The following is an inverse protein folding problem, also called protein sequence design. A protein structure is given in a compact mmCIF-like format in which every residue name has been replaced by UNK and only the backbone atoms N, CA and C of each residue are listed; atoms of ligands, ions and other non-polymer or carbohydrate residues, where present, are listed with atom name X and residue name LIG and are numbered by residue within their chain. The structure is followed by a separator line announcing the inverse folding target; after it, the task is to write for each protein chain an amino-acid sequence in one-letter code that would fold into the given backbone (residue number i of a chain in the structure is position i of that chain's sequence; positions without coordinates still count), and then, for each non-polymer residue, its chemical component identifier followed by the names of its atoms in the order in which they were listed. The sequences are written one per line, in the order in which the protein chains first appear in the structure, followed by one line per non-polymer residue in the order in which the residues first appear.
data_IF_961482704622
#
_entry.id   IF_961482704622
#
_cell.length_a   1.000
_cell.length_b   1.000
_cell.length_c   1.000
_cell.angle_alpha   90.00
_cell.angle_beta   90.00
_cell.angle_gamma   90.00
#
_symmetry.space_group_name_H-M   'P 1'
#
loop_
_entity.id
_entity.type
_entity.pdbx_description
1 polymer ?
#
# COMPACT_ATOMS: atom_id res chain seq x y z
N UNK A 1 -33.53 6.42 10.66
CA UNK A 1 -32.78 5.28 10.44
C UNK A 1 -30.88 5.78 10.23
N UNK A 2 -30.37 5.15 11.42
CA UNK A 2 -28.77 5.76 11.06
C UNK A 2 -28.21 5.66 9.84
N UNK A 3 -27.92 6.31 9.37
CA UNK A 3 -26.98 6.79 7.84
C UNK A 3 -26.05 5.81 7.95
N UNK A 4 -26.34 5.18 7.60
CA UNK A 4 -24.82 3.81 6.79
C UNK A 4 -23.86 4.51 6.86
N UNK A 5 -22.46 4.42 7.14
CA UNK A 5 -21.58 5.06 7.07
C UNK A 5 -20.91 4.62 5.46
N UNK A 6 -20.67 5.58 4.66
CA UNK A 6 -19.97 5.17 3.31
C UNK A 6 -18.35 4.28 3.61
N UNK A 7 -18.16 3.78 4.59
CA UNK A 7 -17.38 2.81 4.80
C UNK A 7 -17.83 1.72 4.98
N UNK A 8 -19.20 1.17 5.49
CA UNK A 8 -19.54 0.17 5.86
C UNK A 8 -20.04 -1.01 4.57
N UNK A 9 -19.99 0.16 3.31
CA UNK A 9 -20.11 -0.72 2.11
C UNK A 9 -18.98 -1.50 1.21
N UNK A 10 -17.74 -0.97 1.56
CA UNK A 10 -16.69 -1.16 1.50
C UNK A 10 -16.37 -3.03 1.28
N UNK A 11 -15.85 -3.73 1.10
CA UNK A 11 -15.24 -5.28 1.07
C UNK A 11 -14.29 -5.58 2.15
N UNK A 12 -13.91 -4.83 2.68
CA UNK A 12 -12.47 -4.70 3.66
C UNK A 12 -13.22 -4.63 4.73
N UNK A 13 -14.64 -4.12 5.03
CA UNK A 13 -15.00 -3.49 6.54
C UNK A 13 -16.50 -4.44 6.09
N UNK A 14 -16.62 -6.01 5.15
CA UNK A 14 -17.44 -6.63 5.95
C UNK A 14 -17.25 -7.86 6.45
N UNK A 15 -18.36 -8.33 7.50
CA UNK A 15 -17.88 -9.64 8.38
C UNK A 15 -17.82 -10.57 7.79
N UNK A 16 -16.90 -11.23 7.57
CA UNK A 16 -16.72 -12.79 7.70
C UNK A 16 -17.48 -13.69 8.70
N UNK A 17 -18.25 -14.58 7.89
CA UNK A 17 -19.10 -15.33 8.21
C UNK A 17 -18.25 -17.11 8.97
N UNK A 18 -17.20 -16.93 8.39
CA UNK A 18 -16.45 -18.34 9.22
C UNK A 18 -15.64 -17.78 10.24
N UNK A 19 -16.02 -16.44 10.61
CA UNK A 19 -14.93 -15.81 12.29
C UNK A 19 -16.04 -15.25 13.12
N UNK A 20 -17.16 -15.28 12.95
CA UNK A 20 -18.12 -14.69 13.78
C UNK A 20 -18.14 -15.12 14.96
N UNK A 21 -17.79 -16.47 15.61
CA UNK A 21 -17.60 -16.95 17.01
C UNK A 21 -15.98 -17.48 17.28
N UNK A 22 -15.33 -16.80 16.70
CA UNK A 22 -13.95 -16.81 16.85
C UNK A 22 -13.47 -16.64 18.14
N UNK A 23 -13.88 -15.63 19.07
CA UNK A 23 -13.55 -15.43 20.66
C UNK A 23 -14.13 -16.96 21.22
N UNK A 24 -14.72 -17.94 20.46
CA UNK A 24 -15.34 -18.98 21.50
C UNK A 24 -14.89 -20.48 20.82
N UNK A 25 -13.60 -20.56 19.90
CA UNK A 25 -12.75 -21.57 19.06
C UNK A 25 -11.56 -21.72 20.03
N UNK A 26 -11.21 -22.75 20.15
CA UNK A 26 -9.68 -23.29 20.69
C UNK A 26 -8.34 -22.60 19.73
N UNK A 27 -7.25 -22.48 20.21
CA UNK A 27 -6.20 -21.84 19.04
C UNK A 27 -6.56 -22.65 18.28
N UNK A 28 -6.47 -24.11 18.14
CA UNK A 28 -6.08 -25.14 16.94
C UNK A 28 -6.83 -24.65 15.80
N UNK A 29 -8.33 -23.97 16.61
CA UNK A 29 -8.88 -23.90 15.01
C UNK A 29 -9.30 -22.12 14.63
N UNK A 30 -8.68 -21.43 15.72
CA UNK A 30 -8.40 -20.22 15.18
C UNK A 30 -7.39 -20.06 14.41
N UNK A 31 -6.64 -20.76 14.25
CA UNK A 31 -4.91 -21.51 13.49
C UNK A 31 -5.52 -21.95 11.88
N UNK A 32 -5.91 -22.95 12.10
CA UNK A 32 -7.06 -23.54 10.98
C UNK A 32 -7.75 -22.39 10.03
N UNK A 33 -8.57 -21.77 10.60
CA UNK A 33 -9.47 -21.14 10.68
C UNK A 33 -8.55 -19.60 9.55
N UNK A 34 -7.27 -18.94 10.16
CA UNK A 34 -7.05 -18.13 9.34
C UNK A 34 -6.54 -18.73 8.19
N UNK A 35 -5.70 -19.77 8.36
CA UNK A 35 -4.88 -20.49 7.08
C UNK A 35 -5.77 -20.73 6.36
N UNK A 36 -7.11 -20.99 6.63
CA UNK A 36 -8.04 -21.80 5.55
C UNK A 36 -8.79 -20.03 4.50
N UNK A 37 -8.52 -18.82 5.17
CA UNK A 37 -8.56 -17.72 4.89
C UNK A 37 -7.63 -17.57 3.83
N UNK A 38 -6.05 -17.28 4.03
CA UNK A 38 -5.04 -17.28 3.70
C UNK A 38 -4.91 -18.41 2.17
N UNK A 39 -5.66 -19.28 1.93
CA UNK A 39 -5.27 -19.90 1.04
C UNK A 39 -6.15 -19.23 -0.22
N UNK A 40 -8.08 -18.57 0.35
CA UNK A 40 -8.58 -18.02 -0.40
C UNK A 40 -7.65 -16.32 -1.23
N UNK A 41 -7.27 -16.24 -0.32
CA UNK A 41 -6.22 -14.73 -0.42
C UNK A 41 -5.20 -15.28 -1.54
N UNK A 42 -4.73 -16.32 -1.54
CA UNK A 42 -3.42 -17.20 -2.35
C UNK A 42 -4.35 -17.21 -3.97
N UNK A 43 -5.33 -17.96 -3.57
CA UNK A 43 -5.87 -17.51 -5.34
C UNK A 43 -6.48 -16.44 -5.44
N UNK A 44 -6.96 -15.53 -4.58
CA UNK A 44 -7.41 -14.15 -5.80
C UNK A 44 -5.88 -13.47 -6.20
N UNK A 45 -4.83 -13.71 -5.90
CA UNK A 45 -3.54 -13.04 -6.26
C UNK A 45 -3.27 -13.66 -7.46
N UNK A 46 -3.16 -14.99 -7.30
CA UNK A 46 -3.32 -15.76 -8.18
C UNK A 46 -4.16 -16.21 -9.78
N UNK A 47 -5.14 -15.28 -9.58
CA UNK A 47 -6.33 -14.75 -10.47
C UNK A 47 -5.44 -13.64 -10.91
N UNK A 48 -5.01 -12.48 -10.32
CA UNK A 48 -3.95 -11.08 -10.79
C UNK A 48 -2.68 -11.27 -11.15
N UNK A 49 -2.13 -12.41 -11.52
CA UNK A 49 -0.90 -12.56 -12.15
C UNK A 49 -0.60 -11.74 -13.21
N UNK A 50 -1.77 -12.03 -14.25
CA UNK A 50 -1.01 -11.58 -15.59
C UNK A 50 -0.66 -9.60 -15.15
N UNK A 51 -1.95 -9.19 -14.20
CA UNK A 51 -1.53 -7.58 -14.31
C UNK A 51 -0.38 -7.51 -12.96
N UNK A 52 0.15 -8.40 -12.31
CA UNK A 52 1.47 -8.37 -11.40
C UNK A 52 1.80 -8.33 -12.19
N UNK A 53 2.44 -9.30 -13.00
CA UNK A 53 3.76 -9.43 -14.15
C UNK A 53 3.73 -8.10 -15.09
N UNK A 54 2.40 -7.45 -15.51
CA UNK A 54 2.88 -5.87 -16.04
C UNK A 54 3.29 -4.80 -15.40
N UNK A 55 2.94 -5.28 -13.58
CA UNK A 55 3.53 -4.40 -12.77
C UNK A 55 5.42 -4.05 -12.81
N UNK A 56 5.47 -5.35 -12.93
CA UNK A 56 6.83 -5.81 -12.59
C UNK A 56 7.59 -5.33 -13.74
N UNK A 57 7.46 -5.54 -15.05
CA UNK A 57 7.98 -5.07 -16.17
C UNK A 57 7.54 -3.75 -16.28
N UNK A 58 6.72 -2.84 -15.72
CA UNK A 58 6.49 -1.20 -15.40
C UNK A 58 7.68 -1.26 -15.09
N UNK A 59 7.91 -1.65 -13.68
CA UNK A 59 8.90 -1.17 -12.74
C UNK A 59 10.26 -1.61 -13.13
N UNK A 60 10.38 -2.84 -13.99
CA UNK A 60 12.20 -2.91 -14.33
C UNK A 60 12.31 -2.04 -15.47
N UNK A 61 11.38 -1.89 -16.37
CA UNK A 61 11.34 -0.58 -17.27
C UNK A 61 11.88 0.80 -16.87
N UNK A 62 11.26 1.06 -15.74
CA UNK A 62 11.36 2.48 -15.45
C UNK A 62 13.08 2.07 -14.47
N UNK A 63 13.75 1.43 -13.46
CA UNK A 63 14.95 0.94 -13.04
C UNK A 63 16.02 0.84 -14.18
N UNK A 64 15.85 0.26 -15.16
CA UNK A 64 16.73 0.49 -16.56
C UNK A 64 16.85 2.14 -17.45
N UNK A 65 16.19 2.84 -16.91
CA UNK A 65 16.34 4.13 -17.07
C UNK A 65 16.52 5.42 -16.31
N UNK A 66 17.06 4.65 -14.60
CA UNK A 66 17.52 5.76 -13.69
C UNK A 66 16.78 6.07 -13.54
N UNK A 67 15.29 5.77 -12.90
CA UNK A 67 14.20 6.10 -12.27
C UNK A 67 14.55 5.50 -10.93
N UNK A 68 13.09 5.62 -10.19
CA UNK A 68 13.06 5.37 -9.06
C UNK A 68 11.82 4.55 -8.53
N UNK A 69 11.72 3.79 -7.56
CA UNK A 69 10.94 3.53 -7.11
C UNK A 69 10.00 4.11 -6.09
N UNK A 70 8.69 4.17 -6.00
CA UNK A 70 8.45 5.21 -4.67
C UNK A 70 6.86 4.80 -3.82
N UNK A 71 6.84 3.92 -2.77
CA UNK A 71 6.11 3.53 -2.02
C UNK A 71 5.16 4.94 -1.34
N UNK A 72 4.66 4.49 -1.65
CA UNK A 72 2.80 5.58 -0.99
C UNK A 72 1.59 4.44 0.01
N UNK A 73 1.98 5.07 1.16
CA UNK A 73 0.79 4.66 2.29
C UNK A 73 0.49 5.25 2.90
N UNK A 74 -0.67 4.44 3.94
CA UNK A 74 -1.08 4.86 5.27
C UNK A 74 -0.91 3.65 6.14
N UNK A 75 -0.59 3.89 7.32
CA UNK A 75 -1.05 2.65 8.51
C UNK A 75 0.15 1.75 8.10
N UNK A 76 -0.65 0.28 7.80
CA UNK A 76 0.57 -0.75 7.85
C UNK A 76 1.11 -0.88 6.39
N UNK A 77 0.23 -0.17 5.27
CA UNK A 77 0.28 -0.26 3.87
C UNK A 77 1.60 1.08 3.82
N UNK A 78 1.64 1.92 4.61
CA UNK A 78 2.94 2.75 4.47
C UNK A 78 4.62 2.08 5.33
N UNK A 79 4.17 1.51 6.46
CA UNK A 79 5.17 0.44 6.64
C UNK A 79 5.59 -0.28 6.07
N UNK A 80 4.99 -0.80 5.33
CA UNK A 80 5.29 -2.35 4.10
C UNK A 80 6.38 -1.64 3.18
N UNK A 81 5.49 -0.35 2.81
CA UNK A 81 6.95 0.43 2.18
C UNK A 81 7.90 0.70 2.07
N UNK A 82 7.93 1.31 3.57
CA UNK A 82 9.28 1.41 4.27
C UNK A 82 9.98 0.67 4.61
N UNK A 83 10.01 -0.76 4.94
CA UNK A 83 10.29 -2.21 5.40
C UNK A 83 10.89 -2.33 3.79
N UNK A 84 10.52 -2.63 2.66
CA UNK A 84 10.72 -2.49 1.48
C UNK A 84 12.24 -1.49 1.33
N UNK A 85 11.76 -0.25 1.40
CA UNK A 85 12.82 0.44 1.12
C UNK A 85 14.10 0.80 1.80
N UNK A 86 13.90 0.46 3.07
CA UNK A 86 15.12 -0.57 4.10
C UNK A 86 15.91 -1.69 3.23
N UNK A 87 14.97 -2.78 3.30
CA UNK A 87 16.03 -3.54 2.68
C UNK A 87 16.66 -4.04 1.59
N UNK A 88 16.20 -3.16 0.35
CA UNK A 88 16.82 -3.33 -0.91
C UNK A 88 18.02 -2.98 -0.69
N UNK A 89 18.93 -1.50 0.09
CA UNK A 89 20.39 -1.56 0.33
C UNK A 89 21.21 -3.21 0.59
N UNK A 90 20.76 -3.48 1.48
CA UNK A 90 21.52 -4.58 2.12
C UNK A 90 21.18 -5.85 1.57
N UNK A 91 20.14 -6.21 1.05
CA UNK A 91 19.70 -7.56 0.33
C UNK A 91 20.20 -7.27 -1.11
N UNK A 92 20.20 -6.48 -1.94
CA UNK A 92 20.55 -5.99 -3.41
C UNK A 92 21.58 -4.93 -3.74
N UNK A 93 22.48 -4.75 -2.95
CA UNK A 93 23.31 -3.67 -2.84
C UNK A 93 22.84 -2.38 -3.73
N UNK A 94 21.76 -2.34 -3.37
CA UNK A 94 21.17 -1.04 -3.95
C UNK A 94 21.66 0.42 -3.60
N UNK A 95 21.79 1.67 -4.22
CA UNK A 95 21.77 2.75 -3.83
C UNK A 95 19.96 2.95 -2.55
N UNK A 96 20.02 3.85 -1.58
CA UNK A 96 19.09 4.09 -1.08
C UNK A 96 18.47 5.10 -1.56
N UNK A 97 18.41 6.18 -2.64
CA UNK A 97 17.51 6.35 -3.35
C UNK A 97 16.79 5.66 -4.38
N UNK A 98 17.19 4.45 -4.56
CA UNK A 98 16.44 3.70 -5.87
C UNK A 98 14.98 3.53 -5.39
N UNK A 99 15.27 2.69 -4.12
CA UNK A 99 13.43 2.97 -3.18
C UNK A 99 13.40 3.63 -2.27
N UNK A 100 12.11 4.31 -2.19
CA UNK A 100 11.81 5.32 -1.50
C UNK A 100 10.42 4.73 -1.00
N UNK A 101 9.81 5.58 0.09
CA UNK A 101 8.47 5.40 0.42
C UNK A 101 8.00 6.83 1.09
N UNK A 102 6.97 6.72 1.31
CA UNK A 102 5.90 7.93 2.29
C UNK A 102 5.40 7.31 2.73
N UNK A 103 5.01 8.07 4.08
CA UNK A 103 3.51 7.17 5.05
C UNK A 103 2.96 8.66 5.08
N UNK A 104 1.44 8.40 5.59
CA UNK A 104 0.88 9.38 6.25
C UNK A 104 1.10 9.55 7.72
N UNK A 105 1.20 10.83 8.10
CA UNK A 105 2.12 11.16 9.56
C UNK A 105 3.41 10.95 9.56
N UNK A 106 3.88 10.77 8.44
CA UNK A 106 5.35 10.47 8.32
C UNK A 106 6.20 10.09 9.37
N UNK A 107 7.45 10.23 10.16
CA UNK A 107 8.68 9.16 10.48
C UNK A 107 7.74 9.01 11.87
N UNK A 108 7.15 9.67 12.29
CA UNK A 108 6.56 9.37 13.91
C UNK A 108 5.74 8.93 13.67
N UNK A 109 4.50 8.67 12.24
CA UNK A 109 3.58 7.14 12.22
C UNK A 109 4.35 6.24 12.17
N UNK A 110 5.54 5.96 12.23
CA UNK A 110 6.33 4.95 11.40
C UNK A 110 6.18 3.24 13.07
N UNK A 111 6.62 4.05 14.09
CA UNK A 111 6.57 3.45 15.54
C UNK A 111 5.19 3.81 15.93
N UNK A 112 4.61 5.36 16.19
CA UNK A 112 3.31 4.99 16.88
C UNK A 112 2.02 5.48 15.77
N UNK A 113 1.35 4.95 16.63
CA UNK A 113 -0.49 5.27 15.74
C UNK A 113 -0.90 6.72 15.74
N UNK A 114 -1.20 7.10 14.68
CA UNK A 114 -1.35 8.10 14.38
C UNK A 114 -2.91 8.27 12.93
N UNK A 115 -4.28 8.72 14.40
CA UNK A 115 -5.40 9.03 13.46
C UNK A 115 -5.66 9.70 12.47
N UNK A 116 -6.02 10.04 11.48
CA UNK A 116 -6.90 10.95 10.43
C UNK A 116 -5.69 11.27 9.73
N UNK A 117 -4.70 11.00 9.70
CA UNK A 117 -3.78 11.47 8.67
C UNK A 117 -3.63 10.77 7.36
N UNK A 118 -4.38 9.32 7.20
CA UNK A 118 -4.85 8.87 5.40
C UNK A 118 -5.92 9.38 5.32
N UNK A 119 -6.58 10.48 5.81
CA UNK A 119 -7.44 10.93 4.56
C UNK A 119 -6.97 12.49 4.46
N UNK A 120 -6.10 13.21 5.04
CA UNK A 120 -5.47 14.28 4.53
C UNK A 120 -4.48 14.32 2.62
N UNK A 121 -5.70 14.32 1.69
CA UNK A 121 -5.26 14.30 0.36
C UNK A 121 -4.13 15.44 0.51
N UNK A 122 -4.24 16.64 0.80
CA UNK A 122 -3.06 17.94 0.31
C UNK A 122 -1.89 17.05 1.18
N UNK A 123 -1.33 16.88 2.45
CA UNK A 123 -0.22 16.30 2.91
C UNK A 123 -0.22 15.14 1.81
N UNK A 124 -0.94 14.55 1.16
CA UNK A 124 -0.20 13.01 0.31
C UNK A 124 0.87 13.74 -0.63
N UNK A 125 -0.52 15.00 -1.48
CA UNK A 125 -0.01 15.63 -2.60
C UNK A 125 1.91 16.57 -2.36
N UNK A 126 1.59 17.23 -1.09
CA UNK A 126 2.88 18.32 -0.66
C UNK A 126 3.72 16.70 -0.12
N UNK A 127 3.83 15.78 0.31
CA UNK A 127 4.98 14.86 0.54
C UNK A 127 5.36 14.15 -0.38
N UNK A 128 4.69 13.69 -1.69
CA UNK A 128 4.69 13.42 -3.25
C UNK A 128 5.94 14.34 -3.88
N UNK A 129 5.40 16.11 -3.64
CA UNK A 129 6.38 17.10 -4.28
C UNK A 129 7.62 17.26 -3.82
N UNK A 130 7.67 16.94 -2.37
CA UNK A 130 9.33 17.12 -1.89
C UNK A 130 9.83 16.08 -2.43
N UNK A 131 9.35 14.67 -2.80
CA UNK A 131 10.76 13.75 -3.42
C UNK A 131 10.75 14.47 -4.96
N UNK A 132 10.32 15.60 -5.51
CA UNK A 132 10.52 15.28 -6.56
C UNK A 132 10.59 14.61 -7.90
N UNK A 133 9.03 14.14 -8.16
CA UNK A 133 8.97 13.04 -8.69
C UNK A 133 8.79 12.93 -9.98
N UNK A 134 9.13 12.42 -11.29
CA UNK A 134 9.71 12.55 -12.46
C UNK A 134 9.37 11.50 -13.51
N UNK A 135 8.97 11.73 -14.62
CA UNK A 135 8.86 10.99 -15.78
C UNK A 135 9.04 9.20 -15.68
N UNK A 136 10.30 9.25 -14.99
CA UNK A 136 11.26 8.03 -15.16
C UNK A 136 10.80 7.28 -13.79
N UNK A 137 10.01 7.91 -12.86
CA UNK A 137 9.67 7.00 -11.63
C UNK A 137 8.45 6.39 -11.79
N UNK A 138 8.14 5.53 -10.97
CA UNK A 138 6.87 4.54 -10.61
C UNK A 138 6.84 4.85 -9.03
N UNK A 139 5.14 4.91 -9.05
CA UNK A 139 4.84 5.12 -7.84
C UNK A 139 3.72 3.97 -7.52
N UNK A 140 4.10 3.82 -6.61
CA UNK A 140 3.20 2.45 -6.13
C UNK A 140 2.46 2.59 -4.80
N UNK A 141 1.43 2.68 -5.00
CA UNK A 141 0.28 3.01 -3.97
C UNK A 141 -0.05 1.61 -3.26
N UNK A 142 -0.43 1.62 -2.22
CA UNK A 142 -0.63 0.80 -1.16
C UNK A 142 -1.31 0.97 -0.06
N UNK A 143 -2.58 0.18 -0.16
CA UNK A 143 -4.08 0.48 0.11
C UNK A 143 -5.14 -0.63 0.32
N UNK A 144 -5.11 -1.22 1.28
CA UNK A 144 -6.06 -2.57 1.11
C UNK A 144 -7.47 -2.41 0.83
N UNK A 145 -8.39 -0.52 0.99
CA UNK A 145 -9.64 -0.36 0.44
C UNK A 145 -9.35 0.35 -0.80
N UNK A 146 -8.33 0.86 -1.20
CA UNK A 146 -8.26 1.89 -2.63
C UNK A 146 -8.85 3.54 -1.96
N UNK A 147 -9.12 3.51 -0.86
CA UNK A 147 -10.16 4.44 -1.12
C UNK A 147 -9.23 6.05 0.08
N UNK A 148 -8.14 5.51 0.98
CA UNK A 148 -6.77 6.50 1.56
C UNK A 148 -7.00 7.74 0.54
N UNK A 149 -7.34 9.09 0.75
CA UNK A 149 -7.45 9.92 0.27
C UNK A 149 -5.94 10.38 0.28
N UNK A 150 -4.66 10.56 1.51
CA UNK A 150 -3.39 10.80 1.37
C UNK A 150 -2.68 9.80 0.12
N UNK A 151 -3.02 8.52 0.02
CA UNK A 151 -2.77 7.52 -1.38
C UNK A 151 -2.70 8.69 -2.65
N UNK A 152 -4.26 8.89 -2.48
CA UNK A 152 -4.64 9.34 -3.78
C UNK A 152 -4.13 10.52 -4.07
N UNK A 153 -3.61 11.76 -3.01
CA UNK A 153 -3.36 13.16 -3.40
C UNK A 153 -2.00 12.57 -3.56
N UNK A 154 -0.92 11.99 -3.24
CA UNK A 154 0.15 11.68 -3.73
C UNK A 154 0.14 10.98 -5.18
N UNK A 155 -0.45 9.95 -5.39
CA UNK A 155 -0.67 9.24 -6.70
C UNK A 155 -1.25 10.17 -7.71
N UNK A 156 -2.16 11.44 -7.37
CA UNK A 156 -2.50 12.55 -8.37
C UNK A 156 -1.17 13.37 -8.77
N UNK A 157 -0.87 13.93 -7.53
CA UNK A 157 0.78 15.04 -8.11
C UNK A 157 1.81 14.15 -8.71
N UNK A 158 1.91 13.02 -8.83
CA UNK A 158 2.86 12.21 -9.31
C UNK A 158 2.63 12.19 -10.68
N UNK A 159 1.34 11.11 -10.79
CA UNK A 159 0.65 11.35 -12.60
C UNK A 159 0.71 13.05 -13.19
N UNK A 160 0.87 14.24 -12.77
CA UNK A 160 0.96 15.60 -13.16
C UNK A 160 2.62 16.06 -13.19
N UNK A 161 3.31 15.08 -12.78
CA UNK A 161 4.98 15.07 -12.85
C UNK A 161 5.48 14.10 -13.95
N UNK A 162 4.40 13.25 -14.73
CA UNK A 162 4.53 12.36 -15.77
C UNK A 162 4.97 11.01 -15.26
N UNK A 163 4.86 10.57 -13.89
CA UNK A 163 5.17 9.34 -13.26
C UNK A 163 4.17 7.73 -13.67
N UNK A 164 4.84 7.54 -13.74
CA UNK A 164 3.98 6.10 -14.05
C UNK A 164 3.12 5.25 -12.63
N UNK A 165 2.37 5.36 -12.65
CA UNK A 165 1.63 4.76 -11.53
C UNK A 165 1.03 2.97 -11.43
N UNK A 166 1.48 2.25 -10.25
CA UNK A 166 0.78 1.32 -10.30
C UNK A 166 -0.03 1.90 -8.92
N UNK A 167 -1.42 1.16 -8.94
CA UNK A 167 -2.12 0.69 -7.60
C UNK A 167 -3.35 0.16 -7.72
#
# INVERSE_FOLDING_TARGET
MPVRSKWQSLPTEAINPATLAIDKLSSADIVEGMLNEDRKMLAAVQREKERIAVGVDIITAALRKSGRIIFVGAGTSGRLGILESAEMPPTFGTKSELVLAIMAGGKNAMLNPKEGVEDNYEEGARSMMRLKPTKKDVIVGVSASGMTQFVRGALTRARRAGSRIIF
#
